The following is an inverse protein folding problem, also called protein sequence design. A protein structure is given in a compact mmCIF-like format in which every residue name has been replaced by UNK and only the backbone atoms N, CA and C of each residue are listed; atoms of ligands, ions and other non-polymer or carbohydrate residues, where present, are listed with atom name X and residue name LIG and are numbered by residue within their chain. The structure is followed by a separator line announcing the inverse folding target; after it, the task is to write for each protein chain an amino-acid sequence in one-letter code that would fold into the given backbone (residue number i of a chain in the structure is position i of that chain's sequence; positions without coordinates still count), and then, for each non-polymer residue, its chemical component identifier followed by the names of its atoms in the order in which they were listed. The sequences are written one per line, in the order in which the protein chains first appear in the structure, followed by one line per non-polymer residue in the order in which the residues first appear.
data_IF_480074908019
#
_entry.id   IF_480074908019
#
_cell.length_a   1.000
_cell.length_b   1.000
_cell.length_c   1.000
_cell.angle_alpha   90.00
_cell.angle_beta   90.00
_cell.angle_gamma   90.00
#
_symmetry.space_group_name_H-M   'P 1'
#
loop_
_entity.id
_entity.type
_entity.pdbx_description
1 polymer ?
#
# COMPACT_ATOMS: atom_id res chain seq x y z
N UNK A 1 16.22 8.44 59.45
CA UNK A 1 17.18 9.13 58.50
C UNK A 1 18.16 8.11 57.67
N UNK A 2 17.75 7.34 56.48
CA UNK A 2 18.43 6.77 55.31
C UNK A 2 17.67 7.42 54.40
N UNK A 3 18.12 8.47 53.83
CA UNK A 3 18.16 8.95 52.55
C UNK A 3 19.25 8.12 51.19
N UNK A 4 18.36 7.40 50.34
CA UNK A 4 19.21 6.84 49.59
C UNK A 4 18.90 7.52 48.33
N UNK A 5 20.44 8.06 48.41
CA UNK A 5 21.15 8.88 47.27
C UNK A 5 21.24 7.71 46.14
N UNK A 6 21.29 7.64 44.85
CA UNK A 6 21.86 6.93 43.91
C UNK A 6 21.01 6.93 42.82
N UNK A 7 20.73 7.42 41.80
CA UNK A 7 20.87 7.79 40.75
C UNK A 7 19.73 7.24 40.03
N UNK A 8 18.40 7.82 39.23
CA UNK A 8 17.60 7.37 38.41
C UNK A 8 18.38 7.53 36.73
N UNK A 9 18.58 5.49 36.75
CA UNK A 9 19.38 5.63 35.47
C UNK A 9 18.43 6.39 34.35
N UNK A 10 19.24 7.32 34.02
CA UNK A 10 18.95 7.82 32.55
C UNK A 10 18.78 6.59 31.65
N UNK A 11 17.00 6.68 31.33
CA UNK A 11 17.28 5.71 30.44
C UNK A 11 17.05 5.81 28.88
N UNK A 12 18.48 5.69 28.64
CA UNK A 12 19.08 5.35 27.28
C UNK A 12 18.11 4.88 26.34
N UNK A 13 17.79 5.95 25.22
CA UNK A 13 16.67 6.36 24.79
C UNK A 13 17.66 5.97 22.94
N UNK A 14 17.52 4.98 22.67
CA UNK A 14 18.02 4.28 21.53
C UNK A 14 17.11 4.34 20.57
N UNK A 15 16.68 4.99 19.69
CA UNK A 15 15.84 5.57 18.94
C UNK A 15 16.31 5.40 16.70
N UNK A 16 16.29 4.84 16.74
CA UNK A 16 16.07 5.23 14.82
C UNK A 16 14.82 5.01 14.06
N UNK A 17 14.69 6.39 13.27
CA UNK A 17 13.78 6.68 12.36
C UNK A 17 14.28 7.13 10.77
N UNK A 18 13.64 6.23 10.31
CA UNK A 18 13.78 6.48 8.83
C UNK A 18 12.48 6.50 8.21
N UNK A 19 12.01 7.69 7.25
CA UNK A 19 11.30 7.89 6.17
C UNK A 19 11.38 8.90 5.15
N UNK A 20 10.55 9.31 4.48
CA UNK A 20 10.72 10.20 3.68
C UNK A 20 9.34 10.93 3.56
N UNK A 21 9.62 12.87 3.95
CA UNK A 21 8.22 13.55 3.81
C UNK A 21 7.71 13.82 2.28
N UNK A 22 8.30 13.76 1.24
CA UNK A 22 7.31 14.02 0.22
C UNK A 22 7.15 12.51 -0.01
N UNK A 23 7.34 11.61 0.27
CA UNK A 23 6.83 10.07 -0.03
C UNK A 23 5.17 9.79 1.07
N UNK A 24 4.94 10.46 1.93
CA UNK A 24 3.58 10.30 2.64
C UNK A 24 2.57 10.89 2.17
N UNK A 25 1.88 9.36 1.49
CA UNK A 25 0.35 9.18 0.87
C UNK A 25 -0.60 8.42 1.99
N UNK A 26 -0.51 8.84 3.07
CA UNK A 26 -1.41 8.34 3.98
C UNK A 26 -2.01 9.30 4.62
N UNK A 27 -1.94 10.70 4.81
CA UNK A 27 -2.85 11.41 5.06
C UNK A 27 -4.34 11.22 5.74
N UNK A 28 -4.78 10.57 4.84
CA UNK A 28 -6.66 10.18 5.03
C UNK A 28 -6.51 8.95 5.80
N UNK A 29 -5.38 8.33 6.47
CA UNK A 29 -5.34 7.26 7.69
C UNK A 29 -5.30 7.66 8.76
N UNK A 30 -4.89 9.11 8.83
CA UNK A 30 -4.07 9.84 10.11
C UNK A 30 -2.46 9.54 9.87
N UNK A 31 -2.01 9.61 9.08
CA UNK A 31 -0.68 9.52 8.91
C UNK A 31 -0.12 11.47 8.92
N UNK A 32 0.28 11.52 10.39
CA UNK A 32 0.74 13.17 10.31
C UNK A 32 2.67 13.05 9.68
N UNK A 33 2.50 14.39 8.68
CA UNK A 33 4.07 14.37 8.11
C UNK A 33 4.75 14.93 9.41
N UNK A 34 4.09 15.68 10.30
CA UNK A 34 4.36 16.66 11.52
C UNK A 34 5.45 15.48 12.04
N UNK A 35 5.43 14.31 12.35
CA UNK A 35 5.98 13.32 13.15
C UNK A 35 7.39 13.05 12.78
N UNK A 36 7.94 12.99 11.83
CA UNK A 36 9.44 13.23 10.81
C UNK A 36 10.03 14.63 11.34
N UNK A 37 9.18 15.75 10.93
CA UNK A 37 9.51 16.73 10.87
C UNK A 37 10.24 17.43 12.26
N UNK A 38 9.64 17.12 13.48
CA UNK A 38 9.33 17.14 14.47
C UNK A 38 10.72 16.69 15.38
N UNK A 39 10.97 15.14 14.82
CA UNK A 39 11.60 14.79 15.50
C UNK A 39 13.15 14.89 16.39
N UNK A 40 13.57 15.83 15.79
CA UNK A 40 14.72 16.81 16.44
C UNK A 40 14.60 17.05 17.85
N UNK A 41 13.39 17.61 18.06
CA UNK A 41 12.76 18.24 18.83
C UNK A 41 11.65 17.68 20.03
N UNK A 42 11.02 16.59 19.91
CA UNK A 42 10.59 15.43 20.33
C UNK A 42 12.08 13.90 21.01
N UNK A 43 13.09 14.24 20.80
CA UNK A 43 14.37 13.56 20.88
C UNK A 43 15.73 14.24 21.07
N UNK A 44 15.57 15.51 21.66
CA UNK A 44 16.67 16.84 21.92
C UNK A 44 17.94 15.81 21.57
N UNK A 45 19.05 16.12 20.48
CA UNK A 45 20.21 15.17 20.74
C UNK A 45 20.21 14.33 19.16
N UNK A 46 19.06 13.90 18.70
CA UNK A 46 19.29 13.33 17.73
C UNK A 46 19.87 13.59 16.64
N UNK A 47 20.69 12.82 16.18
CA UNK A 47 21.40 12.96 14.90
C UNK A 47 20.71 12.91 13.22
N UNK A 48 20.21 13.54 12.52
CA UNK A 48 20.06 14.17 11.27
C UNK A 48 20.78 13.76 10.44
N UNK A 49 20.91 12.53 9.68
CA UNK A 49 21.10 11.85 7.99
C UNK A 49 20.51 12.31 7.20
N UNK A 50 20.65 13.17 6.16
CA UNK A 50 20.43 13.12 4.61
C UNK A 50 20.85 12.19 3.66
N UNK A 51 20.02 11.40 3.04
CA UNK A 51 20.46 10.52 2.19
C UNK A 51 19.75 11.07 1.24
N UNK A 52 20.73 11.55 0.29
CA UNK A 52 20.90 12.49 -1.17
C UNK A 52 20.52 11.42 -2.43
N UNK A 53 21.50 10.60 -2.28
CA UNK A 53 21.78 9.78 -3.59
C UNK A 53 21.14 8.98 -4.11
N UNK A 54 19.99 8.95 -4.93
CA UNK A 54 19.16 8.08 -5.69
C UNK A 54 20.22 7.09 -6.31
N UNK A 55 19.87 5.73 -6.54
CA UNK A 55 20.53 4.74 -6.67
C UNK A 55 19.76 4.00 -7.27
N UNK A 56 18.43 4.14 -7.95
CA UNK A 56 17.20 3.35 -8.52
C UNK A 56 17.23 4.03 -9.60
N UNK A 57 17.15 5.19 -10.28
CA UNK A 57 16.10 5.93 -11.20
C UNK A 57 17.73 6.48 -11.77
N UNK A 58 17.11 6.66 -13.22
CA UNK A 58 18.05 7.20 -14.09
C UNK A 58 17.87 8.64 -14.08
N UNK A 59 19.10 9.54 -14.73
CA UNK A 59 18.66 11.49 -14.63
C UNK A 59 17.80 11.41 -14.99
N UNK A 60 17.07 11.42 -16.18
CA UNK A 60 15.64 11.83 -16.83
C UNK A 60 14.73 11.72 -15.83
N UNK A 61 14.39 10.22 -15.26
CA UNK A 61 13.33 9.97 -14.11
C UNK A 61 13.08 11.02 -12.76
N UNK A 62 14.68 10.72 -12.62
CA UNK A 62 14.95 11.88 -11.33
C UNK A 62 14.47 12.81 -11.56
N UNK A 63 15.21 13.42 -12.63
CA UNK A 63 14.70 15.16 -12.90
C UNK A 63 13.36 15.50 -12.81
N UNK A 64 12.23 14.47 -13.74
CA UNK A 64 11.31 14.84 -13.39
C UNK A 64 10.29 14.94 -12.08
N UNK A 65 10.70 13.51 -11.60
CA UNK A 65 10.33 13.74 -10.27
C UNK A 65 10.72 14.98 -9.16
N UNK A 66 12.02 15.33 -9.45
CA UNK A 66 12.36 16.69 -8.76
C UNK A 66 11.81 17.91 -9.23
N UNK A 67 11.17 17.94 -10.23
CA UNK A 67 10.87 18.64 -11.01
C UNK A 67 9.53 19.01 -10.33
N UNK A 68 8.79 18.25 -10.30
CA UNK A 68 7.36 17.85 -9.71
C UNK A 68 7.45 18.44 -8.24
N UNK A 69 7.97 17.50 -7.36
CA UNK A 69 8.13 18.02 -6.38
C UNK A 69 8.20 19.20 -5.57
N UNK A 70 9.54 19.85 -6.15
CA UNK A 70 9.70 21.21 -6.22
C UNK A 70 8.59 22.40 -6.34
N UNK A 71 7.21 21.75 -6.37
CA UNK A 71 5.67 22.60 -6.55
C UNK A 71 5.21 22.36 -4.54
N UNK A 72 5.66 21.71 -3.97
CA UNK A 72 5.10 21.18 -2.54
C UNK A 72 5.80 22.50 -1.79
N UNK A 73 4.52 22.65 -0.91
CA UNK A 73 5.13 23.43 0.36
C UNK A 73 5.51 22.58 1.16
N UNK A 74 6.46 23.24 2.32
CA UNK A 74 6.78 22.47 3.68
C UNK A 74 7.07 20.98 3.88
N UNK A 75 8.31 21.52 3.69
CA UNK A 75 9.11 20.11 2.96
C UNK A 75 10.52 20.40 3.88
N UNK A 76 11.22 19.06 4.04
CA UNK A 76 12.66 19.22 4.35
C UNK A 76 13.50 19.13 3.23
N UNK A 77 14.04 20.51 2.78
CA UNK A 77 15.20 20.72 1.94
C UNK A 77 15.87 19.75 1.40
N UNK A 78 15.50 18.76 0.91
CA UNK A 78 16.71 17.71 0.11
C UNK A 78 16.75 17.67 -1.44
N UNK A 79 17.80 17.48 -1.94
CA UNK A 79 18.16 17.76 -3.51
C UNK A 79 18.46 16.24 -3.59
N UNK A 80 17.78 15.48 -4.45
CA UNK A 80 18.17 14.32 -4.85
C UNK A 80 18.98 14.21 -6.30
N UNK A 81 20.26 13.40 -6.16
CA UNK A 81 20.64 13.59 -7.33
C UNK A 81 21.33 11.77 -7.10
N UNK A 82 21.66 11.34 -9.34
CA UNK A 82 21.81 10.25 -9.72
C UNK A 82 23.04 10.09 -10.19
N UNK A 83 23.91 9.33 -10.17
CA UNK A 83 25.38 9.32 -10.88
C UNK A 83 25.32 8.02 -12.40
N UNK A 84 23.30 7.55 -12.32
CA UNK A 84 23.63 6.66 -13.22
C UNK A 84 22.90 7.72 -14.41
N UNK A 85 24.14 7.99 -15.62
CA UNK A 85 23.93 8.76 -16.46
C UNK A 85 24.53 7.57 -17.78
N UNK A 86 23.02 7.55 -18.09
CA UNK A 86 23.72 6.88 -19.66
C UNK A 86 23.60 7.99 -20.73
N UNK A 87 24.03 7.93 -21.73
CA UNK A 87 24.27 8.35 -22.72
C UNK A 87 22.88 7.99 -23.73
N UNK A 88 22.23 7.31 -23.59
CA UNK A 88 21.43 6.39 -24.38
C UNK A 88 20.13 6.33 -23.27
N UNK A 89 20.07 6.84 -22.11
CA UNK A 89 18.63 6.62 -21.32
C UNK A 89 17.69 7.26 -21.96
N UNK A 90 16.53 6.46 -21.72
CA UNK A 90 15.11 7.32 -22.75
C UNK A 90 14.41 8.22 -21.95
N UNK A 91 13.83 8.78 -22.49
CA UNK A 91 13.29 10.11 -21.71
C UNK A 91 11.91 9.59 -21.10
N UNK A 92 11.42 10.62 -20.31
CA UNK A 92 10.03 10.25 -19.75
C UNK A 92 9.04 10.23 -21.04
N UNK A 93 8.02 9.38 -21.39
CA UNK A 93 7.43 9.46 -22.34
C UNK A 93 5.51 9.88 -21.37
N UNK A 94 4.94 10.97 -22.18
CA UNK A 94 3.89 11.66 -21.83
C UNK A 94 2.55 10.94 -23.05
N UNK A 95 1.85 10.13 -23.03
CA UNK A 95 0.78 9.70 -23.80
C UNK A 95 -0.63 9.89 -23.83
N UNK A 96 -1.15 10.94 -24.05
CA UNK A 96 -2.72 10.91 -24.19
C UNK A 96 -3.36 10.32 -25.08
N UNK A 97 -4.72 9.27 -24.35
CA UNK A 97 -5.78 8.87 -24.61
C UNK A 97 -6.87 9.59 -24.70
N UNK A 98 -8.18 9.47 -25.81
CA UNK A 98 -9.18 10.15 -25.67
C UNK A 98 -10.29 9.00 -24.53
N UNK A 99 -9.65 7.79 -24.45
CA UNK A 99 -10.80 6.90 -23.48
C UNK A 99 -9.35 6.02 -22.60
N UNK A 100 -10.41 5.37 -22.01
CA UNK A 100 -9.66 4.19 -21.35
C UNK A 100 -9.09 2.91 -21.96
N UNK A 101 -9.78 2.78 -23.24
CA UNK A 101 -9.89 1.30 -24.36
C UNK A 101 -8.46 1.55 -25.37
N UNK A 102 -8.36 2.64 -25.72
CA UNK A 102 -7.32 3.48 -26.22
C UNK A 102 -6.28 3.66 -25.85
N UNK A 103 -6.02 4.31 -23.97
CA UNK A 103 -4.64 3.95 -23.38
C UNK A 103 -4.52 2.37 -22.52
N UNK A 104 -5.18 1.79 -22.54
CA UNK A 104 -5.25 -0.25 -22.40
C UNK A 104 -4.64 -0.32 -23.70
N UNK A 105 -5.32 -0.16 -25.07
CA UNK A 105 -4.73 -0.45 -26.41
C UNK A 105 -3.19 0.24 -26.35
N UNK A 106 -2.75 1.15 -26.11
CA UNK A 106 -1.73 2.05 -26.35
C UNK A 106 -0.10 1.13 -25.42
N UNK A 107 -0.68 1.21 -24.06
CA UNK A 107 0.41 0.33 -23.00
C UNK A 107 0.59 -1.56 -23.55
N UNK A 108 -0.85 -2.03 -23.91
CA UNK A 108 -1.07 -3.36 -24.30
C UNK A 108 0.36 -3.25 -25.76
N UNK A 109 0.38 -2.43 -26.83
CA UNK A 109 1.36 -2.33 -27.73
C UNK A 109 2.63 -2.09 -27.40
N UNK A 110 2.62 -1.27 -26.51
CA UNK A 110 3.84 -1.00 -25.50
C UNK A 110 4.72 -2.34 -25.10
N UNK A 111 4.13 -2.49 -24.32
CA UNK A 111 4.43 -4.12 -23.43
C UNK A 111 5.28 -5.33 -24.86
N UNK A 112 3.93 -5.40 -25.58
CA UNK A 112 3.98 -6.19 -26.35
C UNK A 112 5.81 -5.59 -27.28
N UNK A 113 5.54 -4.57 -27.83
CA UNK A 113 6.88 -4.06 -28.46
C UNK A 113 8.42 -3.88 -27.61
N UNK A 114 8.84 -4.44 -26.18
CA UNK A 114 9.34 -4.60 -24.75
C UNK A 114 9.20 -6.11 -25.03
N UNK A 115 8.31 -6.74 -24.82
CA UNK A 115 8.48 -8.36 -25.08
C UNK A 115 9.17 -8.87 -26.45
N UNK A 116 9.18 -8.43 -27.38
CA UNK A 116 9.74 -8.51 -28.94
C UNK A 116 11.31 -8.56 -28.68
N UNK A 117 11.63 -7.31 -28.01
CA UNK A 117 12.94 -7.04 -27.58
C UNK A 117 13.85 -8.06 -26.28
N UNK A 118 12.94 -9.04 -25.69
CA UNK A 118 13.24 -10.05 -24.84
C UNK A 118 12.94 -9.37 -23.66
N UNK A 119 12.66 -8.01 -22.97
CA UNK A 119 11.93 -8.30 -21.66
C UNK A 119 11.16 -8.76 -21.26
N UNK A 120 11.34 -8.75 -19.87
CA UNK A 120 10.19 -9.94 -18.72
C UNK A 120 9.38 -8.95 -18.33
N UNK A 121 8.12 -9.93 -18.56
CA UNK A 121 6.92 -9.17 -17.80
C UNK A 121 7.16 -8.70 -16.59
N UNK A 122 7.81 -9.36 -15.74
CA UNK A 122 7.69 -9.18 -14.36
C UNK A 122 8.74 -8.15 -14.33
N UNK A 123 9.42 -7.05 -15.26
CA UNK A 123 10.51 -6.10 -15.15
C UNK A 123 9.18 -4.74 -15.51
N UNK A 124 7.74 -4.90 -15.34
CA UNK A 124 6.87 -3.89 -15.96
C UNK A 124 6.00 -3.92 -14.65
N UNK A 125 5.39 -2.79 -14.73
CA UNK A 125 4.56 -2.60 -13.61
C UNK A 125 3.59 -1.55 -13.94
N UNK A 126 2.29 -1.54 -14.29
CA UNK A 126 1.11 -0.62 -14.66
C UNK A 126 0.79 -0.20 -12.69
N UNK A 127 0.85 1.19 -12.60
CA UNK A 127 0.27 2.13 -11.48
C UNK A 127 -0.83 2.86 -11.66
N UNK A 128 -2.25 2.26 -11.13
CA UNK A 128 -3.66 3.26 -11.21
C UNK A 128 -3.49 4.04 -10.16
N UNK A 129 -4.59 5.16 -9.81
CA UNK A 129 -4.81 5.41 -9.21
C UNK A 129 -5.68 5.41 -8.36
N UNK A 130 -6.92 4.47 -8.91
CA UNK A 130 -8.04 3.76 -8.37
C UNK A 130 -8.24 2.00 -9.08
N UNK A 131 -8.73 1.44 -8.08
CA UNK A 131 -8.84 0.00 -8.80
C UNK A 131 -10.12 -0.15 -9.71
N UNK A 132 -10.95 0.44 -10.12
CA UNK A 132 -11.42 0.56 -11.16
C UNK A 132 -11.03 1.02 -12.62
N UNK A 133 -9.83 1.09 -12.49
CA UNK A 133 -9.16 1.69 -13.41
C UNK A 133 -8.59 0.56 -14.14
N UNK A 134 -8.16 -0.78 -13.58
CA UNK A 134 -7.51 -1.41 -13.66
C UNK A 134 -8.33 -2.53 -14.78
N UNK A 135 -9.27 -2.53 -14.86
CA UNK A 135 -10.75 -3.42 -15.67
C UNK A 135 -10.28 -2.94 -17.32
N UNK A 136 -9.89 -2.00 -17.54
CA UNK A 136 -9.58 -1.94 -18.84
C UNK A 136 -8.17 -2.55 -19.85
N UNK A 137 -7.37 -2.81 -18.56
CA UNK A 137 -6.24 -3.13 -18.75
C UNK A 137 -6.09 -4.59 -18.95
N UNK A 138 -6.79 -5.00 -17.86
CA UNK A 138 -6.97 -6.55 -17.46
C UNK A 138 -8.03 -7.37 -18.95
N UNK A 139 -9.02 -6.25 -19.73
CA UNK A 139 -9.65 -7.22 -20.55
C UNK A 139 -8.91 -7.06 -21.97
N UNK A 140 -8.14 -5.85 -21.82
CA UNK A 140 -7.11 -5.70 -23.23
C UNK A 140 -6.14 -6.78 -23.32
N UNK A 141 -5.54 -7.16 -21.91
CA UNK A 141 -4.79 -8.36 -22.01
C UNK A 141 -5.03 -9.82 -21.70
N UNK A 142 -6.15 -9.91 -21.41
CA UNK A 142 -7.00 -11.00 -21.49
C UNK A 142 -7.28 -11.43 -23.19
N UNK A 143 -7.62 -10.55 -24.18
CA UNK A 143 -7.83 -10.27 -25.05
C UNK A 143 -6.49 -10.80 -25.94
N UNK A 144 -5.29 -10.34 -25.34
CA UNK A 144 -3.64 -10.33 -26.39
C UNK A 144 -3.04 -11.54 -25.54
N UNK A 145 -4.05 -12.25 -24.89
CA UNK A 145 -2.90 -13.48 -24.11
C UNK A 145 -1.85 -13.29 -23.25
N UNK A 146 -1.91 -11.90 -23.19
CA UNK A 146 -0.74 -11.49 -21.64
C UNK A 146 -0.76 -11.77 -20.65
N UNK A 147 0.37 -12.35 -19.59
CA UNK A 147 -0.02 -12.99 -18.39
C UNK A 147 0.12 -11.78 -17.67
N UNK A 148 -0.58 -11.18 -16.81
CA UNK A 148 -0.53 -10.28 -15.92
C UNK A 148 -0.99 -10.26 -14.42
N UNK A 149 -0.45 -9.67 -13.47
CA UNK A 149 -0.89 -9.90 -11.75
C UNK A 149 -1.48 -9.13 -10.86
N UNK A 150 -2.89 -8.93 -10.91
CA UNK A 150 -3.17 -8.01 -10.02
C UNK A 150 -2.75 -8.00 -8.51
N UNK A 151 -2.68 -6.58 -8.32
CA UNK A 151 -2.02 -6.17 -6.65
C UNK A 151 -2.98 -5.38 -6.06
N UNK A 152 -4.17 -6.24 -5.13
CA UNK A 152 -5.13 -5.12 -4.43
C UNK A 152 -6.19 -5.57 -4.99
N UNK A 153 -6.56 -7.00 -5.87
CA UNK A 153 -7.65 -7.20 -6.33
C UNK A 153 -8.49 -7.97 -5.36
N UNK A 154 -9.60 -8.52 -5.53
CA UNK A 154 -10.42 -8.78 -4.26
C UNK A 154 -9.55 -9.67 -3.43
N UNK A 155 -9.55 -9.18 -1.50
CA UNK A 155 -8.64 -9.83 -1.16
C UNK A 155 -9.09 -11.64 -0.61
N UNK A 156 -7.94 -12.62 -0.68
CA UNK A 156 -8.11 -13.85 -0.67
C UNK A 156 -9.39 -13.79 0.76
N UNK A 157 -8.60 -13.22 1.95
CA UNK A 157 -10.25 -13.27 3.01
C UNK A 157 -11.21 -12.77 2.99
N UNK A 158 -11.30 -11.93 2.03
CA UNK A 158 -12.84 -11.80 1.63
C UNK A 158 -13.79 -12.12 1.17
N UNK A 159 -13.21 -13.14 -0.07
CA UNK A 159 -14.10 -14.57 -0.59
C UNK A 159 -14.93 -15.14 0.58
N UNK A 160 -16.28 -15.17 0.22
CA UNK A 160 -17.41 -15.54 0.65
C UNK A 160 -16.77 -16.90 1.59
N UNK A 161 -16.61 -17.89 0.55
CA UNK A 161 -15.91 -19.14 1.22
C UNK A 161 -14.64 -19.17 2.16
N UNK A 162 -13.75 -18.60 2.03
CA UNK A 162 -12.98 -18.01 3.33
C UNK A 162 -13.05 -17.55 4.14
N UNK A 163 -14.27 -16.63 4.02
CA UNK A 163 -15.00 -15.53 5.47
C UNK A 163 -15.91 -16.65 6.14
N UNK A 164 -16.31 -17.80 5.79
CA UNK A 164 -17.41 -19.07 6.24
C UNK A 164 -16.25 -19.84 6.69
N UNK A 165 -14.95 -20.02 6.26
CA UNK A 165 -14.39 -21.01 7.20
C UNK A 165 -13.82 -20.47 8.62
N UNK A 166 -13.58 -19.39 8.16
CA UNK A 166 -12.13 -18.70 9.39
C UNK A 166 -13.86 -18.10 10.56
N UNK A 167 -14.80 -18.02 9.87
CA UNK A 167 -16.11 -17.98 11.05
C UNK A 167 -16.29 -18.87 12.05
N UNK A 168 -15.74 -20.37 11.51
CA UNK A 168 -16.38 -21.16 11.99
C UNK A 168 -14.74 -21.82 12.96
N UNK A 169 -14.06 -21.37 12.46
CA UNK A 169 -12.54 -21.19 13.25
C UNK A 169 -12.51 -20.03 14.51
N UNK A 170 -12.99 -19.50 14.01
CA UNK A 170 -14.01 -17.68 15.18
C UNK A 170 -14.73 -18.29 16.28
N UNK A 171 -15.31 -19.18 15.94
CA UNK A 171 -16.57 -19.77 17.02
C UNK A 171 -15.71 -20.68 17.89
N UNK A 172 -14.88 -21.54 17.24
CA UNK A 172 -13.96 -22.67 17.74
C UNK A 172 -13.72 -22.14 18.68
N UNK A 173 -12.51 -21.23 18.57
CA UNK A 173 -11.63 -20.51 19.27
C UNK A 173 -12.04 -18.90 20.43
N UNK A 174 -12.70 -18.84 20.05
CA UNK A 174 -13.53 -18.04 20.99
C UNK A 174 -15.28 -18.13 20.59
N UNK A 175 -15.98 -18.79 21.57
CA UNK A 175 -17.22 -18.99 22.04
C UNK A 175 -18.28 -18.18 22.12
N UNK A 176 -17.63 -16.89 22.44
CA UNK A 176 -18.50 -15.67 22.56
C UNK A 176 -18.51 -14.58 21.29
N UNK A 177 -17.99 -15.27 19.86
CA UNK A 177 -17.76 -14.55 18.83
C UNK A 177 -18.87 -14.60 18.14
N UNK A 178 -20.01 -13.25 18.82
CA UNK A 178 -21.72 -13.48 18.27
C UNK A 178 -21.12 -13.03 16.86
N UNK A 179 -20.62 -11.97 16.09
CA UNK A 179 -20.47 -12.25 14.51
C UNK A 179 -20.33 -12.94 14.00
N UNK A 180 -18.92 -14.27 14.10
CA UNK A 180 -19.11 -15.30 13.74
C UNK A 180 -19.97 -16.11 13.56
N UNK A 181 -20.54 -16.68 14.95
CA UNK A 181 -21.80 -17.10 14.58
C UNK A 181 -23.06 -16.91 13.80
N UNK A 182 -23.55 -15.78 13.92
CA UNK A 182 -24.60 -15.05 13.29
C UNK A 182 -23.89 -15.42 11.58
N UNK A 183 -22.96 -15.44 11.01
CA UNK A 183 -22.82 -15.31 9.90
C UNK A 183 -22.58 -16.98 9.27
N UNK A 184 -22.30 -18.23 10.38
CA UNK A 184 -22.49 -19.32 9.87
C UNK A 184 -23.37 -20.08 10.34
N UNK A 185 -24.41 -19.46 11.14
CA UNK A 185 -25.65 -20.44 12.34
C UNK A 185 -25.95 -21.02 11.24
N UNK A 186 -26.36 -20.68 9.50
CA UNK A 186 -27.38 -21.11 8.88
C UNK A 186 -25.98 -22.04 7.41
N UNK A 187 -25.37 -21.37 7.33
CA UNK A 187 -24.31 -22.21 6.49
C UNK A 187 -23.68 -22.96 6.91
N UNK A 188 -23.54 -24.34 6.29
CA UNK A 188 -24.70 -24.37 5.12
C UNK A 188 -26.10 -25.03 5.92
N UNK A 189 -26.75 -24.55 4.67
CA UNK A 189 -28.21 -24.76 5.54
C UNK A 189 -28.75 -25.50 6.35
N UNK A 190 -28.96 -24.98 7.73
CA UNK A 190 -29.93 -25.81 8.58
C UNK A 190 -30.84 -25.99 9.01
N UNK A 191 -31.85 -25.58 8.08
CA UNK A 191 -33.14 -24.90 7.87
C UNK A 191 -33.31 -24.06 9.33
N UNK A 192 -32.55 -23.09 9.93
CA UNK A 192 -32.74 -22.15 10.75
C UNK A 192 -33.45 -20.93 10.25
N UNK A 193 -34.46 -20.83 10.89
CA UNK A 193 -35.32 -19.30 10.05
C UNK A 193 -35.04 -17.88 10.87
N UNK A 194 -35.14 -16.86 10.10
CA UNK A 194 -35.45 -15.70 10.48
C UNK A 194 -36.18 -15.70 12.18
N UNK A 195 -37.01 -15.79 12.63
CA UNK A 195 -37.49 -15.97 13.66
C UNK A 195 -36.93 -17.22 15.03
N UNK A 196 -36.18 -17.76 13.78
CA UNK A 196 -35.96 -18.86 15.03
C UNK A 196 -34.07 -18.33 15.81
N UNK A 197 -33.71 -17.70 14.45
CA UNK A 197 -32.18 -16.64 14.77
C UNK A 197 -32.79 -15.92 15.85
N UNK A 198 -33.71 -15.05 16.19
CA UNK A 198 -33.96 -13.92 16.78
C UNK A 198 -34.44 -14.42 18.22
N UNK A 199 -34.86 -15.36 17.99
CA UNK A 199 -35.64 -16.06 19.57
C UNK A 199 -34.18 -16.31 20.16
N UNK A 200 -33.21 -17.11 19.84
CA UNK A 200 -31.66 -17.21 20.44
C UNK A 200 -31.15 -16.22 20.86
N UNK A 201 -31.02 -15.07 19.93
CA UNK A 201 -30.47 -13.61 20.43
C UNK A 201 -31.57 -13.17 21.40
N UNK A 202 -32.59 -13.33 21.38
CA UNK A 202 -33.65 -12.43 22.60
C UNK A 202 -33.77 -13.24 23.96
N UNK A 203 -33.41 -14.78 23.90
CA UNK A 203 -33.16 -15.40 24.81
C UNK A 203 -31.47 -15.45 25.62
N UNK A 204 -30.25 -14.97 24.83
CA UNK A 204 -29.47 -14.52 25.39
C UNK A 204 -28.65 -13.21 25.79
N UNK A 205 -29.70 -12.49 25.63
CA UNK A 205 -29.69 -11.75 26.19
C UNK A 205 -30.38 -10.96 27.69
N UNK A 206 -30.76 -11.84 28.16
CA UNK A 206 -31.91 -12.29 29.08
C UNK A 206 -31.00 -12.49 30.28
#
# INVERSE_FOLDING_TARGET
PLKGEGNPRSATVNICCVGDDDQSIYGWRGAEVDNILRFDKDFPGATIIRLERNYRSTAHILGTASHLIAYNESRFGKTLFTEKIAEDDEKVHVHAAWDSEEEARAVGETIEAYQRQKHNLNDMAILVRASFQMREFEDRFVTLGLNYRVIGGPRFYERLEIRDALAFFRVVAQGADDLAFERIVNVPKRGLGEATIRQIHDTARA
#
